data_IF_832031799927
#
_entry.id   IF_832031799927
#
_cell.length_a   1.000
_cell.length_b   1.000
_cell.length_c   1.000
_cell.angle_alpha   90.00
_cell.angle_beta   90.00
_cell.angle_gamma   90.00
#
_symmetry.space_group_name_H-M   'P 1'
#
loop_
_entity.id
_entity.type
_entity.pdbx_description
1 polymer ?
#
# COMPACT_ATOMS: atom_id res chain seq x y z
N UNK A 1 9.13 15.59 -4.47
CA UNK A 1 9.80 13.84 -4.19
C UNK A 1 8.23 13.84 -4.33
N UNK A 2 7.43 12.47 -4.94
CA UNK A 2 6.30 11.61 -4.65
C UNK A 2 6.43 10.45 -3.88
N UNK A 3 6.54 10.35 -2.62
CA UNK A 3 6.41 8.77 -2.25
C UNK A 3 5.05 8.10 -3.12
N UNK A 4 5.30 6.71 -3.54
CA UNK A 4 3.96 6.18 -3.49
C UNK A 4 3.80 4.62 -2.81
N UNK A 5 2.40 4.60 -2.20
CA UNK A 5 1.82 3.56 -1.34
C UNK A 5 1.15 2.87 -2.38
N UNK A 6 1.76 1.83 -1.37
CA UNK A 6 0.41 0.78 -2.26
C UNK A 6 -0.51 0.02 -1.47
N UNK A 7 -1.69 -0.35 -1.75
CA UNK A 7 -2.86 -0.92 -0.99
C UNK A 7 -3.36 -2.51 -2.34
N UNK A 8 -3.85 -3.15 -1.46
CA UNK A 8 -5.01 -4.47 -2.00
C UNK A 8 -6.13 -4.04 -1.23
N UNK A 9 -6.65 -3.28 -2.53
CA UNK A 9 -7.97 -3.51 -2.92
C UNK A 9 -8.84 -5.26 -2.96
N UNK A 10 -10.15 -5.26 -2.20
CA UNK A 10 -10.64 -6.07 -2.62
C UNK A 10 -11.45 -5.95 -3.96
N UNK A 11 -11.30 -7.09 -4.88
CA UNK A 11 -12.27 -7.10 -6.19
C UNK A 11 -13.74 -7.07 -6.42
N UNK A 12 -14.18 -7.91 -5.17
CA UNK A 12 -15.76 -7.52 -5.48
C UNK A 12 -16.22 -6.84 -4.99
N UNK A 13 -15.35 -5.42 -3.63
CA UNK A 13 -15.90 -4.47 -3.38
C UNK A 13 -15.48 -3.33 -3.53
N UNK A 14 -14.41 -3.09 -3.99
CA UNK A 14 -13.34 -2.23 -4.37
C UNK A 14 -13.14 -1.45 -3.44
N UNK A 15 -12.90 -1.97 -2.26
CA UNK A 15 -12.67 -1.01 -0.83
C UNK A 15 -11.47 -1.89 -0.61
N UNK A 16 -10.19 -1.28 0.71
CA UNK A 16 -9.42 -1.54 1.18
C UNK A 16 -9.27 -2.70 1.73
N UNK A 17 -8.80 -3.89 1.23
CA UNK A 17 -8.22 -4.94 2.08
C UNK A 17 -7.40 -4.90 3.28
N UNK A 18 -7.25 -4.46 4.20
CA UNK A 18 -6.88 -4.76 5.26
C UNK A 18 -5.81 -5.70 5.69
N UNK A 19 -6.78 -6.46 5.38
CA UNK A 19 -6.05 -7.89 5.92
C UNK A 19 -4.70 -8.66 5.19
N UNK A 20 -5.16 -7.91 3.69
CA UNK A 20 -4.68 -8.76 2.91
C UNK A 20 -3.45 -7.99 2.49
N UNK A 21 -3.71 -6.36 2.95
CA UNK A 21 -2.56 -5.52 2.39
C UNK A 21 -1.62 -5.35 3.63
N UNK A 22 -2.16 -5.74 4.82
CA UNK A 22 -1.15 -5.69 6.05
C UNK A 22 -0.16 -6.81 5.97
N UNK A 23 -0.98 -8.07 5.64
CA UNK A 23 -0.14 -9.47 5.34
C UNK A 23 1.21 -9.51 4.37
N UNK A 24 0.73 -8.87 3.23
CA UNK A 24 1.27 -8.28 2.29
C UNK A 24 2.75 -7.54 2.14
N UNK A 25 1.94 -6.58 3.10
CA UNK A 25 3.28 -5.18 3.44
C UNK A 25 3.97 -5.79 3.92
N UNK A 26 3.98 -6.95 4.78
CA UNK A 26 5.16 -7.69 6.08
C UNK A 26 5.84 -8.67 5.07
N UNK A 27 5.04 -9.64 4.47
CA UNK A 27 5.56 -10.44 3.85
C UNK A 27 6.59 -9.82 2.50
N UNK A 28 6.08 -9.08 1.89
CA UNK A 28 7.04 -7.85 1.03
C UNK A 28 7.98 -8.08 1.54
N UNK A 29 8.00 -7.30 2.70
CA UNK A 29 9.74 -6.77 3.85
C UNK A 29 10.37 -5.91 3.37
N UNK A 30 11.44 -5.46 3.75
CA UNK A 30 12.49 -4.83 3.53
C UNK A 30 12.24 -3.10 3.90
N UNK A 31 12.49 -1.76 3.20
CA UNK A 31 12.39 -0.62 3.31
C UNK A 31 10.79 -0.15 3.21
N UNK A 32 10.13 -0.71 3.68
CA UNK A 32 9.02 -0.98 3.57
C UNK A 32 8.08 -1.31 5.18
N UNK A 33 6.96 -0.10 5.77
CA UNK A 33 6.00 -0.50 6.63
C UNK A 33 4.55 -0.12 6.12
N UNK A 34 3.68 -0.83 7.46
CA UNK A 34 2.22 -1.01 7.45
C UNK A 34 1.85 0.22 7.74
N UNK A 35 1.91 1.06 7.76
CA UNK A 35 1.11 2.59 8.32
C UNK A 35 -0.65 2.33 8.84
N UNK A 36 -0.48 1.71 10.14
CA UNK A 36 -1.89 1.49 11.03
C UNK A 36 -2.73 2.82 11.23
N UNK A 37 -2.36 4.03 11.24
CA UNK A 37 -3.25 5.30 10.67
C UNK A 37 -3.64 5.07 9.62
N UNK A 38 -3.37 5.00 8.42
CA UNK A 38 -3.97 5.41 7.07
C UNK A 38 -4.63 3.95 6.64
N UNK A 39 -3.85 2.98 7.38
CA UNK A 39 -4.11 1.61 6.74
C UNK A 39 -3.43 0.98 5.25
N UNK A 40 -2.23 1.36 5.09
CA UNK A 40 -1.38 1.25 3.81
C UNK A 40 -0.40 0.53 3.65
N UNK A 41 0.28 0.57 3.25
CA UNK A 41 2.11 -0.15 2.50
C UNK A 41 3.02 1.07 2.19
N UNK A 42 3.79 1.59 3.08
CA UNK A 42 4.48 3.00 2.63
C UNK A 42 6.07 2.65 2.99
N UNK A 43 6.48 3.30 2.48
CA UNK A 43 8.11 3.45 2.51
C UNK A 43 8.74 4.23 3.53
N UNK A 44 9.47 3.33 4.49
CA UNK A 44 10.27 4.34 5.40
C UNK A 44 11.08 5.26 5.52
N UNK A 45 11.45 5.34 3.93
CA UNK A 45 11.92 6.62 3.09
C UNK A 45 11.13 7.18 2.12
N UNK A 46 9.74 7.36 2.88
CA UNK A 46 8.74 7.85 1.53
C UNK A 46 9.22 9.96 1.50
N UNK A 47 9.38 9.83 2.54
CA UNK A 47 10.39 11.70 1.98
C UNK A 47 11.18 11.99 1.67
N UNK A 48 12.24 10.69 1.45
CA UNK A 48 13.64 10.90 0.64
C UNK A 48 13.37 9.68 -0.59
N UNK A 49 12.44 9.33 -1.24
CA UNK A 49 12.06 8.84 -2.51
C UNK A 49 12.69 7.49 -2.84
N UNK A 50 12.52 6.91 -1.96
CA UNK A 50 12.75 5.31 -2.03
C UNK A 50 11.39 4.68 -2.21
N UNK A 51 10.81 4.10 -3.57
CA UNK A 51 9.50 3.51 -3.35
C UNK A 51 9.32 2.56 -2.93
N UNK A 52 8.36 2.31 -2.75
CA UNK A 52 7.37 0.76 -2.04
C UNK A 52 8.27 -0.35 -2.99
N UNK A 53 8.06 -1.59 -2.62
CA UNK A 53 8.50 -2.28 -3.98
C UNK A 53 6.86 -3.07 -4.62
N UNK A 54 6.42 -1.87 -5.17
CA UNK A 54 5.31 -2.21 -5.77
C UNK A 54 4.91 -3.21 -6.53
N UNK A 55 5.76 -4.15 -7.30
CA UNK A 55 5.48 -4.89 -7.54
C UNK A 55 5.14 -6.57 -6.82
N UNK A 56 5.89 -6.50 -6.20
CA UNK A 56 6.16 -7.36 -5.02
C UNK A 56 4.50 -7.12 -4.27
N UNK A 57 4.04 -6.18 -3.65
CA UNK A 57 2.84 -5.87 -3.05
C UNK A 57 2.29 -5.99 -4.24
N UNK A 58 1.96 -6.08 -5.48
CA UNK A 58 1.05 -6.05 -6.47
C UNK A 58 0.73 -7.92 -6.80
N UNK A 59 1.98 -8.16 -6.42
CA UNK A 59 2.41 -9.68 -6.96
C UNK A 59 1.48 -10.76 -5.35
N UNK A 60 1.30 -10.08 -4.25
CA UNK A 60 0.98 -10.75 -2.86
C UNK A 60 -0.50 -10.36 -3.34
N UNK A 61 -0.79 -8.92 -3.64
CA UNK A 61 -2.57 -8.64 -3.66
C UNK A 61 -3.16 -9.50 -4.37
N UNK A 62 -2.41 -9.83 -5.92
CA UNK A 62 -3.18 -10.51 -6.63
C UNK A 62 -3.49 -12.20 -6.33
N UNK A 63 -2.25 -12.61 -5.68
CA UNK A 63 -1.85 -14.46 -5.36
C UNK A 63 -2.89 -14.45 -3.95
N UNK A 64 -3.49 -13.64 -3.30
CA UNK A 64 -4.41 -13.82 -2.27
C UNK A 64 -5.91 -13.06 -3.28
N UNK A 65 -5.98 -13.06 -4.39
CA UNK A 65 -7.38 -12.48 -4.99
C UNK A 65 -7.59 -11.37 -5.04
N UNK A 66 -7.06 -9.70 -4.47
CA UNK A 66 -6.90 -9.09 -4.22
C UNK A 66 -6.37 -7.78 -5.30
N UNK A 67 -7.07 -7.00 -5.64
CA UNK A 67 -6.52 -6.00 -6.63
C UNK A 67 -5.51 -4.99 -6.30
N UNK A 68 -4.40 -4.49 -6.68
CA UNK A 68 -3.46 -3.71 -6.03
C UNK A 68 -3.62 -2.83 -6.60
N UNK A 69 -3.99 -1.66 -5.67
CA UNK A 69 -3.49 0.11 -5.93
C UNK A 69 -3.00 0.98 -5.46
N UNK A 70 -1.74 1.90 -6.58
CA UNK A 70 -1.10 2.79 -6.34
C UNK A 70 -1.70 3.64 -5.72
N UNK A 71 -1.05 4.50 -4.26
CA UNK A 71 -1.81 5.50 -3.81
C UNK A 71 -0.66 6.97 -4.03
N UNK A 72 -1.41 8.03 -4.75
CA UNK A 72 -0.14 9.06 -4.80
C UNK A 72 -0.07 9.42 -2.89
N UNK A 73 1.71 9.30 -2.60
CA UNK A 73 1.82 9.87 -1.77
C UNK A 73 2.28 11.24 -1.66
N UNK A 74 1.66 12.70 -1.40
CA UNK A 74 1.60 13.95 -1.62
C UNK A 74 2.39 14.53 -0.34
N UNK A 75 3.76 15.03 -0.61
CA UNK A 75 4.56 16.62 0.24
C UNK A 75 4.37 16.88 1.52
N UNK A 76 4.07 15.65 2.19
CA UNK A 76 3.49 15.85 3.60
C UNK A 76 3.90 14.11 4.40
N UNK A 77 4.34 13.71 3.52
CA UNK A 77 4.36 11.84 3.76
C UNK A 77 2.77 11.91 4.21
N UNK A 78 1.83 11.83 3.28
CA UNK A 78 0.01 11.34 3.92
C UNK A 78 -0.64 11.07 2.20
N UNK A 79 -1.06 9.90 2.30
CA UNK A 79 -1.68 9.60 1.20
C UNK A 79 -3.18 10.41 1.20
N UNK A 80 -3.55 10.73 0.01
CA UNK A 80 -4.40 11.52 -0.33
C UNK A 80 -5.78 11.20 -0.85
N UNK A 81 -5.70 9.71 -1.61
CA UNK A 81 -6.83 9.35 -2.11
C UNK A 81 -6.62 8.05 -1.34
N UNK A 82 -7.18 7.94 -0.15
CA UNK A 82 -6.83 6.56 0.24
C UNK A 82 -8.61 5.82 0.43
N UNK A 83 -8.93 4.97 -0.61
CA UNK A 83 -10.03 4.79 -0.86
C UNK A 83 -10.85 3.70 0.72
N UNK A 84 -12.24 3.87 0.74
CA UNK A 84 -12.79 3.70 1.79
C UNK A 84 -12.13 1.90 2.68
N UNK A 85 -12.76 1.26 3.78
CA UNK A 85 -12.31 0.29 3.91
C UNK A 85 -13.15 -0.65 4.12
N UNK A 86 -12.78 -1.74 3.45
CA UNK A 86 -13.85 -3.62 3.98
C UNK A 86 -12.84 -4.09 5.32
#
# INVERSE_FOLDING_TARGET
>A
MAGYAEVCLNKDRGCIDYRVTKDCCAAVGGQQHFDERSHICISNNLCEGNGVNIGAMVNCCEARGAGSRELPYGGYCSATEVPPRC
#
